data_IF_572667769008
#
_entry.id   IF_572667769008
#
_cell.length_a   1.000
_cell.length_b   1.000
_cell.length_c   1.000
_cell.angle_alpha   90.00
_cell.angle_beta   90.00
_cell.angle_gamma   90.00
#
_symmetry.space_group_name_H-M   'P 1'
#
loop_
_entity.id
_entity.type
_entity.pdbx_description
1 polymer ?
#
# COMPACT_ATOMS: atom_id res chain seq x y z
N UNK A 1 17.24 -38.91 -15.22
CA UNK A 1 17.45 -39.38 -16.68
C UNK A 1 17.61 -40.10 -17.43
N UNK A 2 16.92 -41.42 -16.50
CA UNK A 2 16.94 -42.59 -17.01
C UNK A 2 15.17 -43.32 -17.29
N UNK A 3 14.24 -42.72 -17.30
CA UNK A 3 12.71 -42.64 -17.61
C UNK A 3 12.85 -42.09 -19.21
N UNK A 4 13.26 -41.46 -19.53
CA UNK A 4 12.95 -40.79 -21.27
C UNK A 4 13.62 -42.38 -21.73
N UNK A 5 14.30 -42.83 -21.63
CA UNK A 5 15.11 -44.25 -23.14
C UNK A 5 14.23 -45.26 -22.66
N UNK A 6 13.17 -45.74 -22.23
CA UNK A 6 12.93 -46.78 -22.30
C UNK A 6 11.41 -46.78 -23.08
N UNK A 7 10.87 -45.64 -23.19
CA UNK A 7 10.00 -45.44 -24.15
C UNK A 7 9.91 -45.34 -25.74
N UNK A 8 11.36 -44.86 -26.25
CA UNK A 8 12.02 -44.96 -27.32
C UNK A 8 12.11 -46.35 -27.91
N UNK A 9 12.31 -47.58 -27.09
CA UNK A 9 12.35 -48.70 -27.54
C UNK A 9 11.76 -49.60 -28.06
N UNK A 10 10.42 -48.98 -27.72
CA UNK A 10 9.34 -49.65 -28.26
C UNK A 10 8.49 -49.41 -29.87
N UNK A 11 8.96 -48.17 -30.05
CA UNK A 11 8.56 -47.67 -31.58
C UNK A 11 9.90 -48.05 -32.62
N UNK A 12 10.16 -48.61 -32.64
CA UNK A 12 10.83 -49.12 -34.32
C UNK A 12 10.15 -49.97 -35.18
N UNK A 13 8.92 -50.13 -35.20
CA UNK A 13 8.52 -51.37 -35.89
C UNK A 13 6.53 -51.05 -36.33
N UNK A 14 6.55 -49.39 -36.58
CA UNK A 14 5.69 -49.16 -37.51
C UNK A 14 5.78 -48.39 -38.62
N UNK A 15 5.08 -48.20 -39.81
CA UNK A 15 5.48 -47.09 -40.92
C UNK A 15 5.22 -45.99 -40.45
N UNK A 16 6.28 -44.66 -40.90
CA UNK A 16 6.85 -43.54 -40.63
C UNK A 16 5.62 -43.09 -41.35
N UNK A 17 3.73 -42.52 -40.49
CA UNK A 17 2.95 -41.66 -40.89
C UNK A 17 3.85 -40.46 -40.69
N UNK A 18 4.37 -39.17 -41.17
CA UNK A 18 4.83 -38.20 -40.56
C UNK A 18 3.99 -37.26 -40.00
N UNK A 19 3.64 -37.57 -38.54
CA UNK A 19 3.13 -36.56 -38.21
C UNK A 19 3.98 -35.73 -37.25
N UNK A 20 3.59 -34.24 -37.87
CA UNK A 20 4.54 -33.42 -37.66
C UNK A 20 3.99 -33.24 -35.92
N UNK A 21 4.43 -33.74 -35.19
CA UNK A 21 4.25 -33.54 -33.67
C UNK A 21 5.99 -32.75 -33.27
N UNK A 22 5.49 -31.24 -33.61
CA UNK A 22 6.04 -30.10 -32.89
C UNK A 22 5.88 -29.70 -31.42
N UNK A 23 7.50 -30.96 -31.10
CA UNK A 23 7.71 -30.93 -29.48
C UNK A 23 8.23 -30.07 -29.52
N UNK A 24 6.86 -28.92 -28.62
CA UNK A 24 7.99 -27.98 -28.19
C UNK A 24 8.46 -28.04 -26.98
N UNK A 25 9.75 -28.27 -27.03
CA UNK A 25 10.73 -28.23 -25.93
C UNK A 25 10.91 -27.05 -25.29
N UNK A 26 10.01 -26.95 -23.73
CA UNK A 26 10.15 -25.87 -22.87
C UNK A 26 11.46 -26.10 -22.31
N UNK A 27 12.16 -24.94 -22.78
CA UNK A 27 13.03 -24.36 -22.47
C UNK A 27 12.79 -23.69 -20.64
N UNK A 28 13.68 -24.54 -19.41
CA UNK A 28 13.19 -23.27 -18.47
C UNK A 28 14.25 -22.66 -18.05
N UNK A 29 13.80 -21.14 -16.99
CA UNK A 29 15.32 -20.15 -16.98
C UNK A 29 16.36 -21.07 -16.75
N UNK A 30 17.58 -20.64 -17.24
CA UNK A 30 19.21 -21.01 -16.83
C UNK A 30 19.39 -20.65 -15.70
N UNK A 31 19.37 -19.57 -14.82
CA UNK A 31 19.04 -19.36 -13.03
C UNK A 31 17.78 -18.87 -12.67
N UNK A 32 18.24 -19.23 -11.88
CA UNK A 32 16.61 -18.13 -11.11
C UNK A 32 17.40 -16.76 -10.67
N UNK A 33 16.01 -15.99 -10.66
CA UNK A 33 16.33 -14.60 -9.91
C UNK A 33 14.83 -14.28 -9.72
N UNK A 34 14.92 -13.18 -8.39
CA UNK A 34 13.93 -12.30 -8.14
C UNK A 34 13.00 -12.05 -8.66
N UNK A 35 11.63 -12.06 -9.08
CA UNK A 35 10.70 -11.18 -9.66
C UNK A 35 11.17 -10.20 -9.99
N UNK A 36 10.78 -9.22 -11.12
CA UNK A 36 11.27 -7.93 -10.88
C UNK A 36 9.94 -6.82 -10.09
N UNK A 37 9.91 -6.39 -9.16
CA UNK A 37 9.08 -5.40 -8.44
C UNK A 37 7.56 -6.27 -7.56
N UNK A 38 7.29 -5.55 -6.82
CA UNK A 38 5.92 -6.68 -6.36
C UNK A 38 4.38 -6.41 -6.69
N UNK A 39 3.84 -7.70 -6.79
CA UNK A 39 2.89 -7.53 -7.64
C UNK A 39 1.45 -7.05 -7.14
N UNK A 40 1.88 -6.46 -5.41
CA UNK A 40 1.07 -5.92 -4.68
C UNK A 40 0.46 -4.22 -4.90
N UNK A 41 1.44 -4.07 -5.70
CA UNK A 41 1.15 -2.44 -6.19
C UNK A 41 0.44 -2.03 -7.45
N UNK A 42 0.08 -3.81 -8.12
CA UNK A 42 -0.60 -3.48 -9.57
C UNK A 42 -1.86 -3.42 -8.99
N UNK A 43 -2.72 -2.13 -10.20
CA UNK A 43 -1.95 -2.12 -11.23
C UNK A 43 -1.37 -0.80 -10.98
N UNK A 44 -0.30 -0.29 -11.91
CA UNK A 44 0.23 1.11 -11.75
C UNK A 44 -0.27 1.99 -12.80
N UNK A 45 -1.11 2.34 -12.45
CA UNK A 45 -2.10 3.34 -12.47
C UNK A 45 -2.19 5.04 -11.84
N UNK A 46 -2.54 6.22 -12.03
CA UNK A 46 -2.71 7.17 -11.52
C UNK A 46 -3.61 6.71 -10.25
N UNK A 47 -3.58 7.53 -8.97
CA UNK A 47 -4.81 7.72 -8.17
C UNK A 47 -5.67 8.32 -8.62
N UNK A 48 -6.93 7.77 -8.35
CA UNK A 48 -8.06 8.45 -8.65
C UNK A 48 -8.06 9.48 -7.52
N UNK A 49 -8.01 9.49 -6.63
CA UNK A 49 -7.77 10.63 -5.41
C UNK A 49 -6.63 11.49 -5.03
N UNK A 50 -6.72 12.64 -4.95
CA UNK A 50 -5.51 13.32 -4.54
C UNK A 50 -5.47 13.37 -2.89
N UNK A 51 -5.90 13.08 -2.05
CA UNK A 51 -5.29 13.41 -0.83
C UNK A 51 -5.13 11.57 -0.46
N UNK A 52 -4.48 11.11 0.39
CA UNK A 52 -4.32 9.71 1.11
C UNK A 52 -5.72 9.22 1.87
N UNK A 53 -6.02 7.81 1.09
CA UNK A 53 -7.35 7.54 1.94
C UNK A 53 -6.98 6.52 3.07
N UNK A 54 -7.16 7.06 4.67
CA UNK A 54 -6.82 5.91 5.28
C UNK A 54 -8.29 4.66 5.03
N UNK A 55 -7.75 3.15 5.19
CA UNK A 55 -8.53 2.34 4.63
C UNK A 55 -8.54 1.49 6.21
N UNK A 56 -7.63 1.66 7.04
CA UNK A 56 -8.08 1.00 8.53
C UNK A 56 -7.64 1.88 9.38
N UNK A 57 -8.31 1.92 10.28
CA UNK A 57 -7.68 3.17 11.53
C UNK A 57 -7.22 2.63 12.58
N UNK A 58 -6.25 2.78 13.56
CA UNK A 58 -6.05 1.74 14.61
C UNK A 58 -7.26 1.07 15.56
N UNK A 59 -6.87 -0.16 16.02
CA UNK A 59 -7.59 -0.63 16.84
C UNK A 59 -7.96 0.22 17.84
N UNK A 60 -9.25 0.14 18.40
CA UNK A 60 -10.29 0.54 19.32
C UNK A 60 -9.65 0.15 21.00
N UNK A 61 -8.90 0.97 21.89
CA UNK A 61 -8.82 0.82 23.26
C UNK A 61 -10.10 0.88 23.99
N UNK A 62 -10.98 0.57 24.53
CA UNK A 62 -12.15 1.38 25.86
C UNK A 62 -11.35 1.96 26.69
N UNK A 63 -10.00 1.70 27.15
CA UNK A 63 -9.47 2.33 28.43
C UNK A 63 -8.94 3.53 28.55
N UNK A 64 -8.74 3.88 27.51
CA UNK A 64 -8.41 5.67 26.69
C UNK A 64 -9.04 6.32 26.54
N UNK A 65 -8.80 7.77 26.54
CA UNK A 65 -9.68 8.95 26.55
C UNK A 65 -9.93 8.65 24.99
N UNK A 66 -11.10 9.53 24.83
CA UNK A 66 -11.35 9.50 22.75
C UNK A 66 -10.56 10.57 22.52
N UNK A 67 -9.82 10.04 21.12
CA UNK A 67 -8.67 10.91 20.55
C UNK A 67 -8.80 10.93 18.96
N UNK A 68 -8.18 12.02 18.43
CA UNK A 68 -8.31 11.79 17.04
C UNK A 68 -7.12 10.95 16.28
N UNK A 69 -7.44 10.30 15.24
CA UNK A 69 -6.76 8.86 15.07
C UNK A 69 -5.81 10.11 13.76
N UNK A 70 -6.00 10.39 13.21
CA UNK A 70 -5.46 11.17 11.85
C UNK A 70 -5.66 12.47 11.94
N UNK A 71 -4.59 13.12 11.24
CA UNK A 71 -4.22 14.64 11.13
C UNK A 71 -3.80 15.03 9.61
N UNK A 72 -4.47 16.01 8.78
CA UNK A 72 -3.83 16.37 7.32
C UNK A 72 -3.29 17.31 7.49
N UNK A 73 -1.58 17.23 7.48
CA UNK A 73 -0.49 17.97 7.26
C UNK A 73 0.24 18.43 5.38
N UNK A 74 0.82 19.25 5.31
CA UNK A 74 1.16 19.67 3.80
C UNK A 74 2.57 19.36 3.95
N UNK A 75 3.32 18.74 3.19
CA UNK A 75 4.76 18.77 3.11
C UNK A 75 5.70 20.14 1.95
N UNK A 76 6.30 20.43 3.33
CA UNK A 76 7.23 21.77 3.17
C UNK A 76 7.83 21.63 2.55
N UNK A 77 8.99 20.66 3.16
CA UNK A 77 10.58 20.66 2.58
C UNK A 77 11.12 19.76 3.35
N UNK A 78 12.40 19.30 3.12
CA UNK A 78 13.25 18.68 3.74
C UNK A 78 14.64 19.25 4.01
N UNK A 79 15.08 18.50 5.53
CA UNK A 79 16.69 19.14 6.12
C UNK A 79 16.82 18.14 6.78
N UNK A 80 18.29 18.29 7.14
CA UNK A 80 18.72 17.20 8.29
C UNK A 80 19.63 17.93 9.62
N UNK A 81 18.91 16.69 9.90
CA UNK A 81 19.18 17.28 11.96
C UNK A 81 20.87 16.36 12.36
N UNK A 82 21.22 17.21 13.45
CA UNK A 82 22.23 16.41 14.05
C UNK A 82 21.41 15.66 15.80
N UNK A 83 21.10 14.53 16.13
CA UNK A 83 20.76 14.41 17.12
C UNK A 83 22.25 13.66 17.71
N UNK A 84 21.92 13.73 19.07
CA UNK A 84 22.67 12.34 19.87
C UNK A 84 22.18 11.19 19.85
N UNK A 85 22.78 9.91 19.72
CA UNK A 85 21.66 8.83 19.53
C UNK A 85 21.85 8.05 20.69
N UNK A 86 21.01 7.89 21.54
CA UNK A 86 21.13 6.91 22.63
C UNK A 86 20.15 5.80 22.55
N UNK A 87 20.78 4.76 22.19
CA UNK A 87 20.44 3.24 21.84
C UNK A 87 22.01 2.16 21.90
N UNK A 88 21.23 1.72 23.61
CA UNK A 88 22.43 0.84 24.10
C UNK A 88 22.60 -0.12 22.83
N UNK A 89 23.91 -0.71 23.00
CA UNK A 89 23.83 -2.24 22.09
C UNK A 89 24.23 -1.68 20.52
N UNK A 90 23.95 -0.43 20.36
CA UNK A 90 24.56 0.72 18.50
C UNK A 90 25.79 0.88 18.75
N UNK A 91 26.61 0.19 17.43
CA UNK A 91 28.02 1.51 17.42
C UNK A 91 28.26 2.61 17.43
N UNK A 92 26.42 2.77 17.31
CA UNK A 92 26.60 4.73 16.96
C UNK A 92 25.70 5.13 18.83
N UNK A 93 25.90 4.48 19.73
CA UNK A 93 25.49 5.45 20.79
C UNK A 93 26.34 6.09 21.65
N UNK A 94 25.92 6.96 22.14
CA UNK A 94 26.49 8.63 22.51
C UNK A 94 27.72 9.18 21.49
N UNK A 95 27.11 9.34 20.23
CA UNK A 95 27.40 9.55 18.76
C UNK A 95 26.33 10.71 17.88
N UNK A 96 26.59 11.53 17.58
CA UNK A 96 26.29 12.46 16.97
C UNK A 96 26.41 11.96 15.56
N UNK A 97 24.72 11.59 15.31
CA UNK A 97 24.38 11.11 13.90
C UNK A 97 23.47 12.46 13.00
N UNK A 98 23.82 12.31 12.50
CA UNK A 98 23.10 13.37 10.65
C UNK A 98 22.08 12.43 10.03
N UNK A 99 20.88 12.86 10.10
CA UNK A 99 19.25 12.31 9.96
C UNK A 99 18.63 13.29 8.98
N UNK A 100 18.25 12.58 8.06
CA UNK A 100 17.27 13.36 7.18
C UNK A 100 16.03 13.68 7.72
N UNK A 101 15.27 14.35 7.48
CA UNK A 101 14.11 14.87 7.88
C UNK A 101 12.99 15.45 7.19
N UNK A 102 11.56 15.52 7.43
CA UNK A 102 10.96 15.84 6.32
C UNK A 102 9.88 16.89 6.86
N UNK A 103 9.58 18.43 6.91
CA UNK A 103 9.09 19.33 7.57
C UNK A 103 7.51 19.45 7.14
N UNK A 104 6.60 18.95 7.56
CA UNK A 104 5.26 18.87 7.47
C UNK A 104 4.50 20.00 8.19
N UNK A 105 4.03 21.13 7.45
CA UNK A 105 3.19 22.14 7.55
C UNK A 105 1.91 21.92 8.12
N UNK A 106 1.24 21.95 9.56
CA UNK A 106 -0.06 21.12 9.95
C UNK A 106 -1.24 22.19 10.58
N UNK A 107 -1.57 23.25 9.57
CA UNK A 107 -2.29 23.94 9.82
C UNK A 107 -3.62 23.59 10.87
N UNK A 108 -4.30 24.26 12.25
CA UNK A 108 -5.52 23.81 12.71
C UNK A 108 -6.20 23.31 11.88
N UNK A 109 -7.23 22.18 12.18
CA UNK A 109 -8.20 21.69 11.43
C UNK A 109 -9.45 22.04 12.00
N UNK A 110 -10.53 22.58 10.74
CA UNK A 110 -11.89 23.10 12.05
C UNK A 110 -12.53 21.84 11.47
N UNK A 111 -13.21 21.26 12.42
CA UNK A 111 -14.04 19.93 12.92
C UNK A 111 -15.44 20.45 12.37
N UNK A 112 -15.95 19.86 11.55
CA UNK A 112 -17.58 20.42 10.33
C UNK A 112 -18.34 19.57 11.04
N UNK A 113 -18.78 18.56 11.37
CA UNK A 113 -19.66 17.26 11.82
C UNK A 113 -19.16 15.75 12.12
N UNK A 114 -19.88 15.32 12.78
CA UNK A 114 -19.32 13.71 12.60
C UNK A 114 -20.51 12.71 12.13
N UNK A 115 -20.04 11.51 11.62
CA UNK A 115 -20.68 10.39 11.35
C UNK A 115 -20.32 9.02 11.87
N UNK A 116 -22.00 8.85 12.20
CA UNK A 116 -22.27 7.08 12.85
C UNK A 116 -22.12 6.51 11.68
N UNK A 117 -21.14 5.03 12.34
CA UNK A 117 -21.46 4.24 11.89
C UNK A 117 -21.95 3.05 12.16
N UNK A 118 -22.59 2.11 11.23
CA UNK A 118 -23.36 0.80 12.03
C UNK A 118 -22.52 -0.51 11.10
N UNK A 119 -22.30 -1.22 12.31
CA UNK A 119 -22.25 -2.95 11.73
C UNK A 119 -23.01 -3.10 10.80
N UNK A 120 -23.23 -3.67 9.33
CA UNK A 120 -24.12 -4.93 8.91
C UNK A 120 -23.53 -5.99 8.58
N UNK A 121 -24.20 -7.32 8.25
CA UNK A 121 -23.75 -8.43 7.63
C UNK A 121 -22.75 -8.10 6.83
N UNK A 122 -22.86 -7.25 5.63
CA UNK A 122 -22.13 -6.92 4.45
C UNK A 122 -20.92 -5.54 4.68
N UNK A 123 -20.72 -5.29 6.16
CA UNK A 123 -19.72 -4.74 6.86
C UNK A 123 -20.28 -3.37 7.36
N UNK A 124 -18.99 -1.96 7.07
CA UNK A 124 -19.89 -0.48 8.10
C UNK A 124 -20.47 -0.23 7.13
N UNK A 125 -21.21 0.65 7.13
CA UNK A 125 -22.35 1.05 6.76
C UNK A 125 -22.33 2.69 7.40
N UNK A 126 -22.37 4.24 6.95
CA UNK A 126 -22.57 4.99 7.32
C UNK A 126 -23.96 5.35 7.74
N UNK A 127 -24.23 5.44 8.80
CA UNK A 127 -25.90 5.95 9.12
C UNK A 127 -25.89 6.79 9.04
N UNK A 128 -25.67 8.10 9.57
CA UNK A 128 -26.16 9.69 9.86
C UNK A 128 -24.82 10.60 9.74
N UNK A 129 -25.01 11.37 9.23
CA UNK A 129 -24.02 12.60 9.28
C UNK A 129 -24.63 13.74 10.24
N UNK A 130 -23.89 14.41 10.72
CA UNK A 130 -24.57 15.56 11.89
C UNK A 130 -23.65 16.60 11.44
N UNK A 131 -24.12 17.43 10.86
CA UNK A 131 -23.38 19.02 10.97
C UNK A 131 -23.30 19.88 11.64
N UNK A 132 -22.38 21.09 11.46
CA UNK A 132 -22.47 22.28 12.52
C UNK A 132 -23.73 23.04 11.94
N UNK A 133 -24.05 23.83 12.69
CA UNK A 133 -24.86 24.72 12.77
C UNK A 133 -24.18 25.75 11.08
N UNK A 134 -23.13 26.43 11.74
CA UNK A 134 -22.30 27.60 10.99
C UNK A 134 -20.91 26.69 10.13
N UNK A 135 -21.57 26.72 8.71
CA UNK A 135 -20.40 26.51 8.05
C UNK A 135 -19.92 27.50 7.14
N UNK A 136 -18.63 27.14 7.93
CA UNK A 136 -17.49 28.11 7.03
C UNK A 136 -17.69 27.97 5.38
N UNK A 137 -17.43 28.74 4.90
CA UNK A 137 -17.20 29.38 3.11
C UNK A 137 -16.13 28.39 2.37
N UNK A 138 -14.88 28.29 2.85
CA UNK A 138 -14.38 27.44 2.85
C UNK A 138 -14.50 25.38 2.58
N UNK A 139 -15.59 25.04 3.64
CA UNK A 139 -16.13 24.05 3.50
C UNK A 139 -17.05 24.10 2.42
N UNK A 140 -17.68 24.94 2.40
CA UNK A 140 -18.84 25.15 1.05
C UNK A 140 -18.36 25.04 -0.15
N UNK A 141 -17.22 25.91 -0.47
CA UNK A 141 -16.59 25.85 -2.12
C UNK A 141 -15.62 24.11 -2.56
N UNK A 142 -16.02 23.28 -1.22
CA UNK A 142 -15.66 21.83 -1.64
C UNK A 142 -16.97 21.08 -2.46
N UNK A 143 -18.05 21.75 -2.48
CA UNK A 143 -19.31 21.40 -3.19
C UNK A 143 -19.54 21.60 -4.42
N UNK A 144 -18.72 22.42 -4.98
CA UNK A 144 -19.36 22.92 -6.17
C UNK A 144 -17.41 23.06 -7.01
N UNK A 145 -17.67 23.07 -8.35
CA UNK A 145 -16.35 22.87 -8.90
C UNK A 145 -15.67 24.04 -9.63
N UNK A 146 -16.96 25.08 -9.87
CA UNK A 146 -17.12 26.75 -10.07
C UNK A 146 -18.03 27.10 -9.27
N UNK A 147 -16.87 28.00 -7.69
CA UNK A 147 -17.38 28.41 -6.79
C UNK A 147 -18.17 30.02 -7.19
#
# INVERSE_FOLDING_TARGET
MKFFYRILAAIKNTPKKAINVNLVFVSHRKFSAPRHGSLAFTPKKRSKRHRGKVKAFPKDDPTKPIHLTAFVAYKAGMTHIVREVDKPGSKVNKKEVVEAVTILEAPPMVVVGVVGYIETPKGLRPFKTVWAEHLSEECRRRFYKNW
#
